data_IF_378167079099
#
_entry.id   IF_378167079099
#
_cell.length_a   1.000
_cell.length_b   1.000
_cell.length_c   1.000
_cell.angle_alpha   90.00
_cell.angle_beta   90.00
_cell.angle_gamma   90.00
#
_symmetry.space_group_name_H-M   'P 1'
#
loop_
_entity.id
_entity.type
_entity.pdbx_description
1 polymer ?
#
# COMPACT_ATOMS: atom_id res chain seq x y z
N UNK A 1 -35.54 -1.77 7.74
CA UNK A 1 -35.03 -0.45 6.81
C UNK A 1 -33.71 -0.56 6.30
N UNK A 2 -33.32 -1.84 5.99
CA UNK A 2 -32.02 -2.43 5.74
C UNK A 2 -32.15 -2.94 4.12
N UNK A 3 -32.99 -4.41 4.01
CA UNK A 3 -33.24 -5.01 3.24
C UNK A 3 -34.03 -4.07 2.11
N UNK A 4 -35.01 -2.86 2.22
CA UNK A 4 -35.59 -2.00 0.73
C UNK A 4 -34.29 -1.71 0.64
N UNK A 5 -33.23 -0.80 1.27
CA UNK A 5 -32.36 -0.33 0.31
C UNK A 5 -31.23 -1.37 -0.22
N UNK A 6 -30.71 -2.48 0.59
CA UNK A 6 -30.30 -3.80 0.07
C UNK A 6 -30.82 -3.57 -1.75
N UNK A 7 -32.04 -4.04 -1.37
CA UNK A 7 -33.08 -4.39 -2.79
C UNK A 7 -32.84 -3.25 -4.02
N UNK A 8 -32.66 -1.87 -4.04
CA UNK A 8 -32.69 -0.99 -4.85
C UNK A 8 -31.55 -0.95 -5.26
N UNK A 9 -30.35 -1.89 -4.85
CA UNK A 9 -28.97 -2.39 -5.79
C UNK A 9 -29.21 -3.67 -6.26
N UNK A 10 -30.11 -4.67 -6.46
CA UNK A 10 -30.47 -5.76 -7.11
C UNK A 10 -30.21 -5.81 -8.67
N UNK A 11 -30.40 -4.97 -8.80
CA UNK A 11 -29.70 -4.87 -10.48
C UNK A 11 -28.07 -4.62 -11.08
N UNK A 12 -27.41 -4.46 -9.63
CA UNK A 12 -25.87 -4.14 -9.50
C UNK A 12 -25.29 -5.51 -9.49
N UNK A 13 -25.99 -6.60 -8.70
CA UNK A 13 -25.59 -7.69 -8.81
C UNK A 13 -24.51 -8.51 -9.68
N UNK A 14 -24.75 -8.40 -10.97
CA UNK A 14 -23.98 -9.20 -11.73
C UNK A 14 -22.33 -8.10 -12.01
N UNK A 15 -22.19 -6.74 -11.89
CA UNK A 15 -21.61 -6.08 -11.53
C UNK A 15 -20.65 -6.27 -10.76
N UNK A 16 -20.96 -6.59 -9.27
CA UNK A 16 -20.34 -6.53 -8.11
C UNK A 16 -20.16 -7.71 -8.47
N UNK A 17 -20.61 -9.04 -8.62
CA UNK A 17 -20.07 -10.60 -8.94
C UNK A 17 -18.77 -10.38 -9.97
N UNK A 18 -19.15 -9.80 -11.53
CA UNK A 18 -17.58 -9.82 -11.85
C UNK A 18 -16.92 -9.04 -11.22
N UNK A 19 -16.89 -7.97 -10.79
CA UNK A 19 -15.62 -7.53 -10.17
C UNK A 19 -14.99 -8.31 -9.21
N UNK A 20 -16.02 -8.59 -8.17
CA UNK A 20 -15.00 -9.91 -7.48
C UNK A 20 -14.31 -10.55 -7.94
N UNK A 21 -14.98 -11.56 -8.68
CA UNK A 21 -13.96 -12.76 -9.46
C UNK A 21 -12.99 -12.26 -10.50
N UNK A 22 -12.87 -10.38 -10.64
CA UNK A 22 -11.58 -10.17 -11.32
C UNK A 22 -10.62 -9.93 -10.18
N UNK A 23 -11.11 -9.19 -9.19
CA UNK A 23 -10.20 -8.74 -8.03
C UNK A 23 -9.42 -10.03 -7.90
N UNK A 24 -10.30 -11.01 -7.19
CA UNK A 24 -9.88 -12.84 -6.90
C UNK A 24 -8.82 -13.01 -7.50
N UNK A 25 -8.97 -12.98 -8.79
CA UNK A 25 -8.20 -13.48 -10.17
C UNK A 25 -6.48 -12.52 -9.81
N UNK A 26 -6.32 -11.17 -9.78
CA UNK A 26 -5.30 -10.88 -9.10
C UNK A 26 -4.02 -11.38 -8.52
N UNK A 27 -4.44 -12.08 -7.62
CA UNK A 27 -3.83 -13.33 -6.78
C UNK A 27 -3.41 -14.20 -7.39
N UNK A 28 -1.75 -14.39 -7.28
CA UNK A 28 -1.71 -15.72 -7.97
C UNK A 28 -1.54 -17.06 -7.28
N UNK A 29 -2.30 -17.94 -8.32
CA UNK A 29 -2.69 -19.26 -7.63
C UNK A 29 -1.89 -19.46 -6.82
N UNK A 30 -2.39 -20.38 -5.54
CA UNK A 30 -1.61 -21.09 -4.62
C UNK A 30 -0.32 -20.02 -3.84
N UNK A 31 -0.71 -18.97 -3.87
CA UNK A 31 -0.09 -17.62 -2.83
C UNK A 31 -0.83 -18.15 -1.61
N UNK A 32 0.27 -17.33 -0.42
CA UNK A 32 -0.16 -17.85 1.02
C UNK A 32 -0.52 -16.03 1.69
N UNK A 33 -1.19 -15.58 0.13
CA UNK A 33 -2.28 -14.23 0.70
C UNK A 33 -3.17 -14.08 2.31
N UNK A 34 -2.33 -13.32 3.19
CA UNK A 34 -2.73 -13.35 4.75
C UNK A 34 -2.47 -12.06 5.47
N UNK A 35 -3.34 -11.46 5.94
CA UNK A 35 -3.19 -10.14 7.13
C UNK A 35 -2.06 -9.90 7.64
N UNK A 36 -1.44 -11.02 7.93
CA UNK A 36 -0.69 -11.05 9.52
C UNK A 36 0.64 -10.84 8.54
N UNK A 37 1.06 -10.75 7.51
CA UNK A 37 2.07 -10.01 6.77
C UNK A 37 2.64 -8.56 7.15
N UNK A 38 1.08 -7.98 6.92
CA UNK A 38 1.05 -6.77 7.66
C UNK A 38 1.95 -6.23 8.92
N UNK A 39 1.28 -7.30 9.98
CA UNK A 39 1.97 -7.32 11.54
C UNK A 39 3.30 -7.40 11.56
N UNK A 40 3.16 -8.38 10.81
CA UNK A 40 5.37 -9.05 10.49
C UNK A 40 6.62 -8.03 9.85
N UNK A 41 5.67 -7.22 8.83
CA UNK A 41 6.04 -6.22 8.22
C UNK A 41 5.97 -5.00 9.47
N UNK A 42 5.44 -4.44 9.98
CA UNK A 42 5.50 -3.74 10.70
C UNK A 42 6.58 -3.60 12.09
N UNK A 43 6.50 -5.17 12.84
CA UNK A 43 7.51 -5.62 13.47
C UNK A 43 8.82 -4.90 12.70
N UNK A 44 9.39 -6.01 11.68
CA UNK A 44 10.92 -5.71 11.10
C UNK A 44 11.02 -4.45 11.20
N UNK A 45 9.83 -3.15 10.62
CA UNK A 45 10.23 -1.73 10.12
C UNK A 45 10.44 -1.40 11.36
N UNK A 46 9.58 -1.42 12.98
CA UNK A 46 10.20 -1.31 14.16
C UNK A 46 11.17 -1.46 14.91
N UNK A 47 11.86 -2.83 14.60
CA UNK A 47 13.20 -3.27 14.34
C UNK A 47 14.27 -2.56 13.85
N UNK A 48 14.42 -2.18 12.81
CA UNK A 48 15.13 -0.97 11.83
C UNK A 48 16.32 0.18 13.06
N UNK A 49 17.47 0.18 13.18
CA UNK A 49 17.69 1.37 13.85
C UNK A 49 17.14 2.98 13.16
N UNK A 50 17.13 3.58 14.12
CA UNK A 50 16.59 5.41 14.02
C UNK A 50 17.33 6.04 12.64
N UNK A 51 16.31 5.90 11.79
CA UNK A 51 17.30 6.75 10.14
C UNK A 51 17.21 5.73 9.61
N UNK A 52 16.94 4.26 9.43
CA UNK A 52 17.27 3.28 8.47
C UNK A 52 15.71 2.66 8.00
N UNK A 53 14.80 3.71 8.99
CA UNK A 53 13.49 2.65 8.39
C UNK A 53 12.67 2.89 7.37
N UNK A 54 12.47 2.33 5.98
CA UNK A 54 11.76 3.18 4.53
C UNK A 54 10.69 3.77 5.24
N UNK A 55 10.57 5.00 4.01
CA UNK A 55 9.76 5.94 3.61
C UNK A 55 8.18 5.34 3.83
N UNK A 56 8.54 4.30 2.97
CA UNK A 56 7.22 3.49 2.70
C UNK A 56 7.88 2.25 2.25
N UNK A 57 7.04 1.18 3.18
CA UNK A 57 7.09 -0.54 3.32
C UNK A 57 5.84 -0.93 2.04
N UNK A 58 5.57 -2.09 1.82
CA UNK A 58 4.96 -2.56 0.79
C UNK A 58 4.97 -4.04 1.28
N UNK A 59 3.16 -4.17 1.80
CA UNK A 59 2.89 -5.55 1.49
C UNK A 59 1.65 -5.96 0.64
N UNK A 60 2.05 -7.00 -0.46
CA UNK A 60 1.25 -6.60 -1.54
C UNK A 60 1.02 -7.87 -2.40
N UNK A 61 0.43 -8.48 -2.26
CA UNK A 61 0.07 -10.12 -3.01
C UNK A 61 -0.65 -10.27 -3.95
N UNK A 62 -1.21 -9.28 -4.69
CA UNK A 62 -1.82 -9.04 -6.06
C UNK A 62 -0.69 -8.57 -6.71
N UNK A 63 0.46 -7.95 -6.58
CA UNK A 63 1.30 -7.44 -7.68
C UNK A 63 0.72 -6.09 -8.21
N UNK A 64 -0.06 -5.54 -7.83
CA UNK A 64 -0.66 -5.02 -8.43
C UNK A 64 0.67 -3.62 -8.86
N UNK A 65 1.91 -3.05 -8.17
CA UNK A 65 3.02 -2.71 -8.91
C UNK A 65 3.02 -1.54 -8.42
N UNK A 66 2.61 -1.33 -7.15
CA UNK A 66 2.56 -0.21 -6.07
C UNK A 66 3.66 0.45 -5.75
N UNK A 67 4.66 -0.07 -5.93
CA UNK A 67 6.16 -0.12 -5.64
C UNK A 67 6.76 0.69 -6.82
N UNK A 68 6.27 0.70 -7.62
CA UNK A 68 6.83 1.49 -9.11
C UNK A 68 6.31 2.77 -8.83
N UNK A 69 5.02 2.85 -8.73
CA UNK A 69 4.49 4.13 -8.67
C UNK A 69 5.36 4.90 -7.46
N UNK A 70 4.99 4.19 -5.92
CA UNK A 70 5.68 4.71 -5.13
C UNK A 70 7.06 5.14 -5.13
N UNK A 71 8.21 4.59 -5.71
CA UNK A 71 9.02 4.83 -5.92
C UNK A 71 9.26 6.05 -7.06
N UNK A 72 8.65 6.36 -8.42
CA UNK A 72 8.86 7.68 -9.03
C UNK A 72 7.90 8.50 -7.37
N UNK A 73 6.90 8.65 -7.13
CA UNK A 73 6.26 9.63 -6.15
C UNK A 73 7.47 9.85 -5.58
N UNK A 74 8.25 9.25 -4.87
CA UNK A 74 9.00 8.99 -4.07
C UNK A 74 10.28 10.18 -4.52
N UNK A 75 11.07 9.78 -5.84
CA UNK A 75 11.78 10.59 -5.94
C UNK A 75 11.43 12.14 -6.70
N UNK A 76 10.38 12.77 -7.32
CA UNK A 76 9.41 13.75 -7.41
C UNK A 76 9.64 14.48 -6.82
N UNK A 77 9.06 13.90 -4.84
CA UNK A 77 9.09 14.51 -3.45
C UNK A 77 10.38 14.80 -3.41
N UNK A 78 11.07 14.12 -3.56
CA UNK A 78 12.86 14.29 -3.06
C UNK A 78 13.64 15.70 -4.01
N UNK A 79 13.27 15.57 -5.31
CA UNK A 79 13.95 16.47 -6.04
C UNK A 79 13.06 17.76 -5.95
N UNK A 80 12.53 18.07 -5.70
CA UNK A 80 10.93 19.31 -5.50
C UNK A 80 11.71 19.57 -3.96
N UNK A 81 11.81 19.07 -3.09
CA UNK A 81 12.49 18.86 -1.69
C UNK A 81 13.55 19.94 -1.34
N UNK A 82 14.23 19.28 -2.29
CA UNK A 82 15.77 19.48 -2.38
C UNK A 82 16.17 20.74 -3.18
N UNK A 83 15.63 20.84 -4.30
CA UNK A 83 15.27 22.27 -4.69
C UNK A 83 14.58 23.56 -4.28
N UNK A 84 13.80 23.64 -3.27
CA UNK A 84 13.76 24.69 -2.33
C UNK A 84 14.69 24.74 -1.23
N UNK A 85 15.86 23.72 -0.83
CA UNK A 85 16.92 24.21 -0.06
C UNK A 85 16.61 23.42 1.06
N UNK A 86 15.44 22.36 1.27
CA UNK A 86 15.52 21.86 2.33
C UNK A 86 15.16 20.20 2.21
N UNK A 87 16.77 20.13 1.49
CA UNK A 87 16.98 18.16 1.35
C UNK A 87 17.55 17.51 2.58
N UNK A 88 17.94 18.87 4.06
CA UNK A 88 18.23 17.80 4.87
C UNK A 88 16.71 17.43 5.76
N UNK A 89 15.72 17.82 5.75
CA UNK A 89 14.60 17.57 5.88
C UNK A 89 14.29 15.92 5.43
N UNK A 90 15.08 15.53 4.73
CA UNK A 90 14.65 14.24 4.00
C UNK A 90 15.09 12.81 4.76
N UNK A 91 15.99 13.30 5.75
CA UNK A 91 16.73 12.55 6.76
C UNK A 91 16.42 13.14 7.84
N UNK A 92 16.58 11.99 9.00
CA UNK A 92 16.10 11.72 10.20
C UNK A 92 17.42 12.22 10.92
N UNK A 93 17.60 13.34 11.78
CA UNK A 93 18.55 13.88 12.50
C UNK A 93 18.73 12.41 13.03
N UNK A 94 20.20 12.13 13.07
CA UNK A 94 20.68 11.78 14.45
C UNK A 94 21.23 11.86 15.25
N UNK A 95 20.18 11.47 16.73
CA UNK A 95 21.33 11.78 18.23
C UNK A 95 22.18 11.30 18.39
N UNK A 96 22.92 12.55 18.87
CA UNK A 96 24.25 12.74 19.50
C UNK A 96 24.11 11.78 20.29
#
# INVERSE_FOLDING_TARGET
>A
ADTERAAGYAELDPLVARNEKATEGLFPAGGDAHPRAVAEEIVRVLDLPAGERPFRTVVDFSQAGVENVNQVMRQAQEEFVTRLGFGELLHVKQKS
#
